data_IF_722002930042
#
_entry.id   IF_722002930042
#
_cell.length_a   1.000
_cell.length_b   1.000
_cell.length_c   1.000
_cell.angle_alpha   90.00
_cell.angle_beta   90.00
_cell.angle_gamma   90.00
#
_symmetry.space_group_name_H-M   'P 1'
#
loop_
_entity.id
_entity.type
_entity.pdbx_description
1 polymer ?
#
# COMPACT_ATOMS: atom_id res chain seq x y z
N UNK A 1 5.61 10.74 -2.95
CA UNK A 1 3.89 9.07 -2.53
C UNK A 1 3.16 9.62 -2.00
N UNK A 2 3.46 9.84 -0.74
CA UNK A 2 2.02 10.45 0.33
C UNK A 2 1.77 11.40 0.08
N UNK A 3 1.88 12.72 -0.08
CA UNK A 3 1.54 13.44 -1.14
C UNK A 3 0.60 13.29 -2.56
N UNK A 4 1.31 12.62 -3.31
CA UNK A 4 0.27 11.85 -4.62
C UNK A 4 -0.98 11.55 -3.65
N UNK A 5 -0.90 10.53 -2.68
CA UNK A 5 -1.83 9.79 -2.40
C UNK A 5 -2.64 10.87 -1.85
N UNK A 6 -2.47 12.06 -0.99
CA UNK A 6 -3.06 13.21 -0.47
C UNK A 6 -4.21 13.81 -1.29
N UNK A 7 -3.22 14.13 -2.46
CA UNK A 7 -3.67 14.77 -3.74
C UNK A 7 -5.16 14.19 -4.17
N UNK A 8 -4.96 12.90 -4.67
CA UNK A 8 -5.72 12.09 -5.28
C UNK A 8 -6.98 12.20 -4.02
N UNK A 9 -6.69 11.95 -3.00
CA UNK A 9 -7.89 11.92 -2.41
C UNK A 9 -8.38 13.24 -2.28
N UNK A 10 -8.09 14.26 -1.87
CA UNK A 10 -8.79 15.20 -2.15
C UNK A 10 -9.62 15.76 -3.48
N UNK A 11 -8.99 15.30 -4.34
CA UNK A 11 -9.62 15.34 -6.04
C UNK A 11 -10.83 14.18 -5.70
N UNK A 12 -10.80 12.91 -5.31
CA UNK A 12 -11.73 12.48 -5.01
C UNK A 12 -12.98 12.93 -4.19
N UNK A 13 -12.97 13.32 -3.32
CA UNK A 13 -13.72 13.64 -2.13
C UNK A 13 -14.19 14.95 -2.35
N UNK A 14 -13.15 15.78 -2.40
CA UNK A 14 -13.87 17.38 -2.69
C UNK A 14 -14.18 17.87 -3.83
N UNK A 15 -13.96 17.41 -5.22
CA UNK A 15 -13.88 17.85 -6.44
C UNK A 15 -14.27 16.49 -7.05
N UNK A 16 -14.99 15.28 -7.19
CA UNK A 16 -15.54 14.64 -7.79
C UNK A 16 -16.77 14.24 -7.55
N UNK A 17 -17.98 14.02 -8.43
CA UNK A 17 -19.33 13.35 -8.30
C UNK A 17 -19.22 12.00 -7.01
N UNK A 18 -19.78 11.95 -6.02
CA UNK A 18 -19.69 10.77 -5.80
C UNK A 18 -20.17 9.62 -6.82
N UNK A 19 -19.66 8.67 -7.08
CA UNK A 19 -20.83 7.57 -8.02
C UNK A 19 -19.96 7.62 -9.42
N UNK A 20 -19.12 8.93 -9.68
CA UNK A 20 -19.08 9.17 -11.06
C UNK A 20 -17.77 8.16 -11.76
N UNK A 21 -17.66 7.68 -12.60
CA UNK A 21 -16.30 6.99 -13.31
C UNK A 21 -15.26 7.28 -12.93
N UNK A 22 -14.92 8.73 -13.00
CA UNK A 22 -13.48 9.54 -12.43
C UNK A 22 -13.44 9.48 -10.91
N UNK A 23 -14.37 9.62 -9.80
CA UNK A 23 -14.30 8.82 -8.00
C UNK A 23 -13.69 7.67 -8.59
N UNK A 24 -14.16 6.77 -9.52
CA UNK A 24 -13.91 5.52 -9.18
C UNK A 24 -12.20 5.20 -9.81
N UNK A 25 -11.90 5.72 -10.43
CA UNK A 25 -10.29 5.74 -11.59
C UNK A 25 -9.20 6.65 -10.04
N UNK A 26 -9.84 7.25 -9.22
CA UNK A 26 -9.29 7.90 -8.14
C UNK A 26 -9.13 6.77 -7.09
N UNK A 27 -9.98 5.91 -7.03
CA UNK A 27 -9.94 4.59 -5.74
C UNK A 27 -9.38 3.97 -6.05
N UNK A 28 -9.12 3.58 -7.61
CA UNK A 28 -8.13 2.25 -8.65
C UNK A 28 -6.66 3.02 -7.71
N UNK A 29 -6.51 4.45 -8.41
CA UNK A 29 -5.17 5.31 -8.34
C UNK A 29 -4.43 5.00 -6.52
N UNK A 30 -5.42 4.89 -5.90
CA UNK A 30 -4.81 4.81 -4.45
C UNK A 30 -4.11 3.43 -4.56
N UNK A 31 -4.00 2.76 -5.01
CA UNK A 31 -3.09 1.40 -5.12
C UNK A 31 -1.59 1.28 -5.91
N UNK A 32 -1.55 2.53 -6.66
CA UNK A 32 -0.34 2.94 -7.18
C UNK A 32 0.65 3.09 -6.03
N UNK A 33 0.52 4.39 -5.41
CA UNK A 33 1.20 5.01 -4.16
C UNK A 33 1.78 3.84 -3.20
N UNK A 34 0.56 3.52 -2.98
CA UNK A 34 0.57 2.31 -2.10
C UNK A 34 1.43 0.46 -2.51
N UNK A 35 1.70 0.28 -3.74
CA UNK A 35 2.23 -0.56 -4.20
C UNK A 35 3.98 -0.49 -4.33
N UNK A 36 4.01 0.81 -4.56
CA UNK A 36 5.18 1.22 -5.34
C UNK A 36 6.17 1.91 -4.14
N UNK A 37 5.27 2.34 -2.62
CA UNK A 37 5.92 3.23 -1.61
C UNK A 37 6.31 1.68 -0.39
N UNK A 38 6.22 0.62 -0.62
CA UNK A 38 6.55 -0.56 0.14
C UNK A 38 7.58 -1.03 -0.49
N UNK A 39 7.46 -1.00 -1.83
CA UNK A 39 8.80 -1.58 -2.62
C UNK A 39 10.24 -0.60 -2.28
N UNK A 40 9.59 1.01 -2.71
CA UNK A 40 10.85 1.94 -2.21
C UNK A 40 11.42 2.09 -1.05
N UNK A 41 11.02 1.79 -0.12
CA UNK A 41 10.77 1.39 1.35
C UNK A 41 11.80 0.26 1.68
N UNK A 42 11.37 -1.06 0.67
CA UNK A 42 12.13 -2.48 0.89
C UNK A 42 13.63 -2.08 0.06
N UNK A 43 13.57 -1.35 -0.79
CA UNK A 43 14.86 -0.82 -1.33
C UNK A 43 15.96 -0.01 -0.68
N UNK A 44 15.23 0.86 0.14
CA UNK A 44 15.63 1.97 1.14
C UNK A 44 16.27 1.37 1.99
N UNK A 45 15.81 0.13 3.03
CA UNK A 45 15.98 -0.89 3.61
C UNK A 45 17.13 -1.58 3.78
N UNK A 46 17.46 -2.43 2.13
CA UNK A 46 18.84 -2.70 1.79
C UNK A 46 19.94 -1.97 1.62
N UNK A 47 20.27 -0.36 1.97
CA UNK A 47 21.37 0.29 2.40
C UNK A 47 21.39 0.47 3.42
N UNK A 48 20.46 0.37 4.49
CA UNK A 48 21.35 0.50 5.88
C UNK A 48 22.23 -0.80 5.89
N UNK A 49 23.22 0.01 6.71
CA UNK A 49 24.52 -0.50 6.88
C UNK A 49 25.47 -0.94 5.74
N UNK A 50 24.95 -0.18 4.75
CA UNK A 50 25.96 -0.74 3.31
C UNK A 50 27.24 0.91 3.66
N UNK A 51 28.48 0.39 2.94
CA UNK A 51 29.22 1.72 2.85
C UNK A 51 28.50 2.88 1.69
N UNK A 52 29.05 3.73 2.17
CA UNK A 52 28.15 5.01 0.80
C UNK A 52 28.39 4.75 -0.44
N UNK A 53 29.18 4.16 -1.26
CA UNK A 53 29.28 4.24 -2.59
C UNK A 53 28.16 2.62 -2.67
N UNK A 54 27.55 1.94 -2.04
CA UNK A 54 27.12 1.09 -2.47
C UNK A 54 26.06 1.09 -3.12
N UNK A 55 26.18 0.00 -4.67
CA UNK A 55 24.82 0.07 -5.50
C UNK A 55 24.09 -0.92 -5.54
N UNK A 56 23.04 -0.76 -5.39
CA UNK A 56 21.88 -1.83 -5.47
C UNK A 56 22.28 -2.76 -6.71
N UNK A 57 22.49 -3.98 -6.83
CA UNK A 57 21.81 -5.13 -7.70
C UNK A 57 21.03 -4.92 -8.57
N UNK A 58 21.50 -4.94 -9.65
CA UNK A 58 20.06 -4.88 -11.43
C UNK A 58 19.23 -5.88 -10.99
N UNK A 59 19.64 -7.13 -10.12
CA UNK A 59 18.32 -7.76 -9.71
C UNK A 59 17.41 -7.71 -9.35
N UNK A 60 17.37 -6.51 -8.15
CA UNK A 60 16.23 -6.08 -7.45
C UNK A 60 15.42 -5.49 -8.31
N UNK A 61 15.63 -4.40 -9.44
CA UNK A 61 14.69 -4.00 -10.62
C UNK A 61 13.64 -4.89 -10.79
N UNK A 62 14.04 -6.26 -11.01
CA UNK A 62 13.23 -7.39 -11.40
C UNK A 62 11.67 -7.32 -10.55
N UNK A 63 11.51 -6.78 -9.34
CA UNK A 63 10.70 -6.60 -8.85
C UNK A 63 9.58 -5.55 -8.95
N UNK A 64 9.98 -4.39 -9.74
CA UNK A 64 9.00 -3.93 -10.34
C UNK A 64 7.76 -4.47 -11.69
N UNK A 65 8.21 -5.31 -12.29
CA UNK A 65 7.70 -5.78 -13.18
C UNK A 65 6.47 -6.70 -12.54
N UNK A 66 6.15 -7.03 -11.51
CA UNK A 66 5.18 -7.68 -10.67
C UNK A 66 4.48 -6.42 -10.24
N UNK A 67 5.29 -5.54 -9.45
CA UNK A 67 4.49 -4.02 -9.03
C UNK A 67 3.49 -3.84 -10.26
N UNK A 68 4.03 -3.35 -11.45
CA UNK A 68 3.57 -2.82 -12.73
C UNK A 68 2.18 -3.65 -13.27
N UNK A 69 2.54 -5.38 -12.69
CA UNK A 69 1.47 -6.28 -13.17
C UNK A 69 0.36 -5.94 -12.34
N UNK A 70 0.32 -5.73 -10.85
CA UNK A 70 -0.52 -5.58 -9.70
C UNK A 70 -1.43 -4.20 -10.59
N UNK A 71 -0.71 -3.01 -10.51
CA UNK A 71 -1.32 -2.23 -10.62
C UNK A 71 -1.84 -2.24 -12.10
N UNK A 72 -1.67 -2.04 -13.29
CA UNK A 72 -2.31 -2.46 -14.52
C UNK A 72 -3.05 -3.41 -14.17
N UNK A 73 -3.32 -4.17 -13.13
CA UNK A 73 -4.44 -5.14 -13.16
C UNK A 73 -5.80 -4.35 -12.58
N UNK A 74 -4.87 -3.72 -11.37
CA UNK A 74 -6.10 -2.93 -10.51
C UNK A 74 -6.84 -1.66 -11.85
N UNK A 75 -5.67 -1.34 -12.52
CA UNK A 75 -6.47 -0.06 -12.90
C UNK A 75 -7.45 -0.42 -14.16
N UNK A 76 -7.11 -1.51 -15.06
CA UNK A 76 -8.04 -2.23 -15.49
C UNK A 76 -8.88 -3.18 -15.27
N UNK A 77 -9.42 -3.17 -13.78
CA UNK A 77 -10.50 -3.62 -13.20
C UNK A 77 -12.12 -3.53 -13.82
N UNK A 78 -12.35 -2.30 -14.20
CA UNK A 78 -13.12 -2.38 -15.15
C UNK A 78 -13.81 -3.79 -16.32
N UNK A 79 -12.64 -4.37 -16.68
CA UNK A 79 -12.90 -4.85 -17.92
C UNK A 79 -13.26 -6.11 -17.78
N UNK A 80 -12.02 -6.61 -16.06
CA UNK A 80 -12.42 -7.81 -15.90
C UNK A 80 -12.89 -8.45 -14.79
N UNK A 81 -13.04 -7.37 -13.27
CA UNK A 81 -12.98 -7.39 -12.29
C UNK A 81 -12.66 -8.18 -11.27
N UNK A 82 -11.46 -8.53 -11.35
CA UNK A 82 -10.64 -9.42 -10.66
C UNK A 82 -9.99 -9.12 -9.98
N UNK A 83 -9.83 -7.87 -9.50
CA UNK A 83 -9.76 -7.05 -8.16
C UNK A 83 -10.87 -6.49 -7.51
N UNK A 84 -11.91 -6.03 -7.87
CA UNK A 84 -13.27 -5.37 -7.55
C UNK A 84 -14.46 -6.08 -8.14
N UNK A 85 -15.35 -6.89 -7.76
CA UNK A 85 -16.41 -7.40 -8.69
C UNK A 85 -17.69 -6.77 -7.60
N UNK A 86 -18.38 -5.47 -8.82
CA UNK A 86 -19.60 -4.94 -8.66
C UNK A 86 -21.31 -5.57 -9.14
N UNK A 87 -21.41 -5.92 -7.56
CA UNK A 87 -22.44 -7.33 -7.87
C UNK A 87 -23.77 -6.23 -8.57
N UNK A 88 -23.85 -5.32 -7.74
CA UNK A 88 -25.38 -4.28 -8.41
C UNK A 88 -24.56 -3.39 -9.98
N UNK A 89 -23.24 -3.91 -10.80
CA UNK A 89 -22.94 -3.42 -11.88
C UNK A 89 -21.97 -2.28 -11.68
N UNK A 90 -21.27 -1.94 -12.47
CA UNK A 90 -19.91 -1.01 -12.62
C UNK A 90 -20.38 0.77 -11.70
N UNK A 91 -21.59 1.01 -12.52
CA UNK A 91 -22.35 1.94 -11.92
C UNK A 91 -22.59 2.35 -10.64
N UNK A 92 -22.92 1.50 -10.20
CA UNK A 92 -23.13 1.55 -7.96
C UNK A 92 -22.09 0.99 -7.56
N UNK A 93 -20.85 1.28 -7.71
CA UNK A 93 -19.88 0.95 -7.56
C UNK A 93 -19.40 1.46 -5.89
N UNK A 94 -20.10 2.40 -5.78
CA UNK A 94 -20.08 3.16 -4.57
C UNK A 94 -20.75 2.24 -3.37
N UNK A 95 -21.65 1.57 -3.44
CA UNK A 95 -22.83 1.01 -2.62
C UNK A 95 -22.04 -0.38 -1.75
N UNK A 96 -22.01 -1.65 -2.74
CA UNK A 96 -21.29 -2.99 -2.17
C UNK A 96 -20.34 -3.11 -3.50
N UNK A 97 -19.04 -3.80 -2.92
CA UNK A 97 -17.94 -4.53 -3.95
C UNK A 97 -17.67 -6.04 -3.37
N UNK A 98 -17.29 -6.63 -3.91
CA UNK A 98 -16.55 -8.01 -3.48
C UNK A 98 -15.09 -8.17 -3.88
N UNK A 99 -14.23 -7.89 -2.69
CA UNK A 99 -12.83 -8.48 -2.93
C UNK A 99 -12.55 -9.81 -3.78
N UNK A 100 -11.89 -9.05 -4.79
CA UNK A 100 -11.39 -10.30 -5.78
C UNK A 100 -9.97 -10.60 -5.51
N UNK A 101 -9.48 -11.39 -6.36
CA UNK A 101 -8.34 -12.38 -6.84
C UNK A 101 -7.11 -11.31 -6.80
N UNK A 102 -7.34 -10.23 -7.24
CA UNK A 102 -5.94 -9.17 -7.39
C UNK A 102 -5.76 -8.32 -6.53
N UNK A 103 -7.05 -8.26 -5.86
CA UNK A 103 -6.90 -7.33 -4.02
C UNK A 103 -5.99 -7.99 -3.29
N UNK A 104 -6.36 -9.58 -3.17
CA UNK A 104 -6.04 -10.35 -2.13
C UNK A 104 -4.15 -10.40 -2.72
N UNK A 105 -3.78 -10.48 -3.74
CA UNK A 105 -2.43 -10.11 -4.31
C UNK A 105 -1.88 -8.30 -3.98
N UNK A 106 -2.85 -8.15 -4.20
CA UNK A 106 -2.11 -6.75 -3.87
C UNK A 106 -1.77 -6.33 -2.58
N UNK A 107 -3.02 -6.77 -1.39
CA UNK A 107 -2.32 -6.44 0.09
C UNK A 107 -1.70 -7.68 0.44
N UNK A 108 -1.14 -8.92 -0.24
CA UNK A 108 -0.44 -9.55 0.23
C UNK A 108 1.07 -9.42 -0.35
N UNK A 109 1.21 -9.21 -1.45
CA UNK A 109 2.39 -7.66 -1.32
C UNK A 109 2.78 -6.81 -0.40
N UNK A 110 2.27 -6.18 0.03
CA UNK A 110 2.46 -5.21 0.43
C UNK A 110 2.43 -5.85 2.02
N UNK A 111 2.03 -6.78 2.57
CA UNK A 111 1.82 -7.66 3.83
C UNK A 111 3.69 -7.89 3.44
N UNK A 112 4.09 -8.79 2.68
CA UNK A 112 5.29 -9.45 2.48
C UNK A 112 6.47 -8.88 2.66
N UNK A 113 6.32 -7.58 1.53
CA UNK A 113 7.21 -6.68 1.54
C UNK A 113 7.28 -5.85 3.02
N UNK A 114 6.54 -5.38 4.11
CA UNK A 114 6.59 -4.82 5.34
C UNK A 114 6.88 -5.89 6.52
N UNK A 115 6.58 -7.29 5.89
CA UNK A 115 7.57 -7.93 7.09
C UNK A 115 8.94 -8.34 6.52
N UNK A 116 9.64 -8.18 5.41
CA UNK A 116 10.72 -7.72 4.94
C UNK A 116 11.67 -6.89 5.34
N UNK A 117 10.83 -5.77 5.08
CA UNK A 117 11.45 -4.73 5.72
C UNK A 117 11.54 -4.75 7.49
N UNK A 118 10.66 -5.44 8.11
CA UNK A 118 10.92 -5.49 9.07
C UNK A 118 12.12 -6.25 9.78
N UNK A 119 11.63 -7.37 9.01
CA UNK A 119 13.01 -8.66 8.94
C UNK A 119 14.51 -8.16 9.01
N UNK A 120 14.72 -7.15 7.99
CA UNK A 120 15.74 -7.28 7.41
C UNK A 120 16.34 -5.59 8.57
N UNK A 121 15.68 -4.82 8.93
CA UNK A 121 15.85 -3.52 9.64
C UNK A 121 16.39 -4.46 11.00
N UNK A 122 15.49 -5.28 11.49
CA UNK A 122 15.93 -5.44 12.77
C UNK A 122 16.84 -6.61 12.80
N UNK A 123 17.33 -7.39 11.64
CA UNK A 123 18.61 -8.09 11.58
C UNK A 123 19.99 -7.07 11.45
N UNK A 124 19.87 -5.71 10.75
CA UNK A 124 20.71 -4.88 10.80
C UNK A 124 21.10 -4.12 12.00
N UNK A 125 19.81 -3.73 12.50
CA UNK A 125 20.28 -3.07 13.73
C UNK A 125 20.34 -3.60 15.15
N UNK A 126 20.14 -4.67 14.71
CA UNK A 126 20.81 -5.72 16.09
C UNK A 126 22.51 -5.63 16.63
N UNK A 127 22.81 -5.06 15.87
CA UNK A 127 24.14 -4.46 15.59
C UNK A 127 24.64 -3.38 16.32
N UNK A 128 23.65 -2.55 15.86
CA UNK A 128 24.04 -0.39 16.05
C UNK A 128 23.86 -0.30 17.01
N UNK A 129 25.14 0.74 17.55
CA UNK A 129 25.10 1.51 18.52
C UNK A 129 23.74 2.29 18.90
N UNK A 130 23.10 2.35 17.45
CA UNK A 130 21.98 4.17 17.08
C UNK A 130 20.18 2.85 17.30
N UNK A 131 20.51 1.72 18.36
CA UNK A 131 19.32 1.15 17.95
C UNK A 131 18.05 1.69 18.25
N UNK A 132 17.82 2.72 19.13
CA UNK A 132 16.26 3.91 19.17
C UNK A 132 16.04 4.55 18.30
N UNK A 133 17.12 5.35 17.51
CA UNK A 133 16.21 5.71 16.47
C UNK A 133 16.05 5.18 15.05
N UNK A 134 16.28 3.95 15.10
CA UNK A 134 15.61 2.89 13.65
C UNK A 134 14.46 2.74 14.38
N UNK A 135 14.26 2.50 15.40
CA UNK A 135 12.88 2.12 16.16
C UNK A 135 11.73 2.80 15.78
N UNK A 136 11.63 4.14 16.22
CA UNK A 136 10.66 5.31 16.05
C UNK A 136 10.14 4.98 14.61
N UNK A 137 10.62 5.21 12.94
CA UNK A 137 9.99 4.79 12.06
C UNK A 137 9.40 3.25 11.84
N UNK A 138 10.06 2.62 12.39
CA UNK A 138 9.32 1.52 12.67
C UNK A 138 8.07 1.22 13.33
N UNK A 139 7.76 1.69 14.47
CA UNK A 139 6.46 1.46 15.26
C UNK A 139 5.00 1.99 14.15
N UNK A 140 5.11 2.90 13.47
CA UNK A 140 4.24 3.67 12.66
C UNK A 140 3.87 2.39 11.90
N UNK A 141 5.05 1.39 10.85
CA UNK A 141 4.73 0.57 10.31
C UNK A 141 4.12 -0.72 10.43
N UNK A 142 4.85 -1.46 12.02
CA UNK A 142 4.31 -1.96 12.92
C UNK A 142 2.68 -1.50 12.51
N UNK A 143 2.37 -0.88 13.87
CA UNK A 143 1.07 -0.38 13.91
C UNK A 143 -0.12 -0.67 12.70
N UNK A 144 0.17 -0.14 11.61
CA UNK A 144 -0.42 -0.19 10.22
C UNK A 144 -0.48 -1.52 9.70
N UNK A 145 0.80 -1.94 10.04
CA UNK A 145 0.33 -3.76 9.57
C UNK A 145 -0.54 -4.46 10.48
N UNK A 146 -0.40 -4.99 11.75
CA UNK A 146 -1.38 -4.91 12.73
C UNK A 146 -2.66 -4.65 12.44
N UNK A 147 -2.83 -3.40 11.69
CA UNK A 147 -4.42 -2.49 11.88
C UNK A 147 -5.06 -3.28 10.77
N UNK A 148 -3.98 -3.62 9.47
CA UNK A 148 -4.12 -4.09 8.20
C UNK A 148 -4.82 -5.28 8.19
N UNK A 149 -4.44 -6.09 9.20
CA UNK A 149 -5.02 -7.21 9.48
C UNK A 149 -6.09 -7.46 10.42
N UNK A 150 -6.34 -6.63 11.02
CA UNK A 150 -7.76 -6.46 11.45
C UNK A 150 -8.62 -6.02 10.59
N UNK A 151 -8.66 -5.24 10.23
CA UNK A 151 -9.52 -4.79 8.88
C UNK A 151 -10.01 -5.54 8.07
N UNK A 152 -8.85 -6.58 7.54
CA UNK A 152 -9.07 -7.70 6.45
C UNK A 152 -10.39 -8.57 7.50
N UNK A 153 -10.04 -9.20 8.53
CA UNK A 153 -10.41 -9.89 9.12
C UNK A 153 -11.72 -9.76 9.70
N UNK A 154 -12.28 -7.88 9.92
CA UNK A 154 -13.51 -7.66 10.45
C UNK A 154 -14.18 -7.50 9.85
N UNK A 155 -15.63 -7.66 10.28
CA UNK A 155 -16.54 -7.34 9.17
C UNK A 155 -16.95 -6.33 8.94
N UNK A 156 -17.21 -5.55 7.99
CA UNK A 156 -17.49 -4.69 6.79
C UNK A 156 -18.31 -3.78 7.72
N UNK A 157 -17.45 -2.62 8.22
CA UNK A 157 -17.93 -1.32 8.71
C UNK A 157 -17.62 -1.46 10.20
N UNK A 158 -16.97 -2.15 11.15
CA UNK A 158 -16.50 -2.40 12.00
C UNK A 158 -15.44 -1.35 12.55
N UNK A 159 -14.44 -1.12 11.75
CA UNK A 159 -13.52 -0.11 11.52
C UNK A 159 -13.32 0.44 10.98
N UNK A 160 -12.63 2.36 11.03
CA UNK A 160 -12.59 3.03 9.63
C UNK A 160 -11.43 2.70 8.80
N UNK A 161 -12.27 3.33 7.40
CA UNK A 161 -11.42 2.90 6.62
C UNK A 161 -10.46 2.69 6.60
N UNK A 162 -8.84 1.99 5.85
CA UNK A 162 -7.62 1.75 5.85
C UNK A 162 -7.01 3.10 5.71
N UNK A 163 -7.54 4.18 5.07
CA UNK A 163 -7.01 5.46 4.45
C UNK A 163 -6.96 6.55 5.76
N UNK A 164 -7.65 6.42 6.65
CA UNK A 164 -8.19 7.19 7.80
C UNK A 164 -6.68 6.99 8.87
N UNK A 165 -6.41 5.46 8.83
CA UNK A 165 -5.14 5.28 9.54
C UNK A 165 -3.75 5.85 8.75
N UNK A 166 -4.10 5.57 7.37
CA UNK A 166 -2.39 6.14 7.02
C UNK A 166 -2.78 7.48 7.41
N UNK A 167 -3.67 8.52 6.96
CA UNK A 167 -3.51 9.67 7.42
C UNK A 167 -3.04 9.99 9.26
N UNK A 168 -3.87 9.06 9.82
CA UNK A 168 -2.63 9.36 11.47
C UNK A 168 -1.30 8.86 11.96
N UNK A 169 -1.14 7.72 10.84
CA UNK A 169 0.76 7.06 10.29
C UNK A 169 1.00 8.23 9.85
N UNK A 170 0.61 9.18 9.14
CA UNK A 170 1.52 10.54 8.44
C UNK A 170 1.64 11.69 8.94
N UNK A 171 0.41 11.35 10.27
CA UNK A 171 0.80 13.21 11.41
C UNK A 171 1.66 12.60 12.57
N UNK A 172 1.83 11.34 12.78
CA UNK A 172 2.92 10.80 13.81
C UNK A 172 4.37 10.97 13.54
#
# INVERSE_FOLDING_TARGET
LMLFLMAVRTIKFDFLPSGSVYARYAWYLYYVPQTLAVLWMFFAVLYIGKPYHYQLERKWRILYIPAFILIGGIMTNDFHQLAFRFPDGIQNWGMEYIRGFLYILAIGWIMIFCAMILVITFSRCAFSQNRRKIWIPMIPLGIGGVYTIIYILSPKGLFPSLYKMAEVICFI
#
